data_IF_077480145188
#
_entry.id   IF_077480145188
#
_cell.length_a   1.000
_cell.length_b   1.000
_cell.length_c   1.000
_cell.angle_alpha   90.00
_cell.angle_beta   90.00
_cell.angle_gamma   90.00
#
_symmetry.space_group_name_H-M   'P 1'
#
loop_
_entity.id
_entity.type
_entity.pdbx_description
1 polymer ?
#
# COMPACT_ATOMS: atom_id res chain seq x y z
N UNK A 1 -9.91 -6.14 -31.93
CA UNK A 1 -10.26 -4.79 -31.40
C UNK A 1 -9.49 -5.28 -29.88
N UNK A 2 -8.63 -4.80 -29.81
CA UNK A 2 -7.93 -5.13 -28.01
C UNK A 2 -8.39 -4.04 -26.86
N UNK A 3 -9.36 -4.83 -26.18
CA UNK A 3 -9.32 -3.56 -24.87
C UNK A 3 -8.85 -4.04 -23.89
N UNK A 4 -7.83 -2.89 -23.46
CA UNK A 4 -7.11 -2.48 -22.54
C UNK A 4 -7.77 -3.12 -21.79
N UNK A 5 -6.56 -3.89 -20.56
CA UNK A 5 -6.87 -4.27 -19.44
C UNK A 5 -6.74 -3.28 -18.29
N UNK A 6 -8.14 -2.17 -18.24
CA UNK A 6 -8.01 -1.19 -16.93
C UNK A 6 -7.76 -1.81 -15.75
N UNK A 7 -6.75 -1.75 -15.31
CA UNK A 7 -6.42 -1.86 -13.88
C UNK A 7 -7.82 -1.52 -12.51
N UNK A 8 -8.09 -2.20 -11.57
CA UNK A 8 -9.34 -2.15 -11.16
C UNK A 8 -8.62 -1.01 -9.99
N UNK A 9 -9.67 0.49 -10.16
CA UNK A 9 -8.56 1.14 -9.00
C UNK A 9 -10.22 1.52 -7.89
N UNK A 10 -9.87 1.08 -6.28
CA UNK A 10 -10.88 1.43 -5.35
C UNK A 10 -10.39 2.45 -4.39
N UNK A 11 -11.65 3.53 -3.87
CA UNK A 11 -11.13 4.39 -3.01
C UNK A 11 -11.47 3.42 -1.72
N UNK A 12 -10.05 3.75 -0.87
CA UNK A 12 -9.95 3.31 0.65
C UNK A 12 -10.67 4.45 1.36
N UNK A 13 -10.52 5.60 0.97
CA UNK A 13 -10.83 6.54 2.10
C UNK A 13 -10.35 8.48 1.55
N UNK A 14 -11.73 9.02 2.24
CA UNK A 14 -11.31 10.44 1.65
C UNK A 14 -10.26 11.30 3.12
N UNK A 15 -10.13 12.26 2.83
CA UNK A 15 -8.78 12.98 3.67
C UNK A 15 -9.02 14.46 3.44
N UNK A 16 -9.49 15.25 4.34
CA UNK A 16 -10.01 16.55 3.88
C UNK A 16 -8.86 17.52 5.26
N UNK A 17 -7.78 18.21 4.56
CA UNK A 17 -6.87 18.88 5.18
C UNK A 17 -6.67 19.67 4.40
N UNK A 18 -6.89 21.55 5.32
CA UNK A 18 -6.72 22.79 4.81
C UNK A 18 -7.52 23.73 3.77
N UNK A 19 -9.19 22.65 3.74
CA UNK A 19 -9.85 22.33 2.72
C UNK A 19 -9.34 22.37 1.48
N UNK A 20 -8.41 21.43 1.47
CA UNK A 20 -8.23 20.33 0.14
C UNK A 20 -8.58 18.94 0.28
N UNK A 21 -9.31 18.40 -0.62
CA UNK A 21 -9.91 17.22 -0.69
C UNK A 21 -8.62 16.01 -1.38
N UNK A 22 -8.43 14.72 -0.47
CA UNK A 22 -7.44 14.00 -0.89
C UNK A 22 -8.34 12.68 -1.03
N UNK A 23 -7.75 11.69 -1.69
CA UNK A 23 -8.29 10.16 -1.80
C UNK A 23 -7.14 9.30 -1.41
N UNK A 24 -7.36 8.38 -0.54
CA UNK A 24 -6.19 7.54 -0.93
C UNK A 24 -7.33 6.46 -1.78
N UNK A 25 -6.24 5.71 -2.58
CA UNK A 25 -6.79 4.69 -3.68
C UNK A 25 -5.81 3.37 -3.55
N UNK A 26 -6.55 2.26 -3.71
CA UNK A 26 -5.95 1.30 -4.13
C UNK A 26 -5.61 1.10 -5.33
N UNK A 27 -4.76 0.79 -6.42
CA UNK A 27 -4.51 0.27 -7.88
C UNK A 27 -3.87 -1.06 -8.01
N UNK A 28 -4.49 -1.63 -8.07
CA UNK A 28 -3.85 -2.86 -8.85
C UNK A 28 -2.63 -3.25 -9.86
N UNK A 29 -1.73 -3.47 -9.93
CA UNK A 29 -0.35 -3.10 -10.53
C UNK A 29 0.19 -4.86 -10.41
N UNK A 30 -0.09 -5.37 -11.54
CA UNK A 30 0.46 -6.55 -12.03
C UNK A 30 0.18 -7.79 -10.46
N UNK A 31 1.18 -8.08 -9.36
CA UNK A 31 1.19 -9.10 -9.23
C UNK A 31 1.05 -7.94 -7.54
N UNK A 32 1.08 -6.83 -7.01
CA UNK A 32 0.83 -6.40 -6.23
C UNK A 32 0.30 -5.30 -6.12
N UNK A 33 -0.73 -4.80 -4.89
CA UNK A 33 -1.49 -3.63 -5.07
C UNK A 33 -0.65 -2.77 -4.68
N UNK A 34 -1.04 -1.27 -4.99
CA UNK A 34 -0.36 0.16 -4.81
C UNK A 34 -1.41 0.89 -4.24
N UNK A 35 -0.93 1.41 -3.00
CA UNK A 35 -1.52 2.57 -1.99
C UNK A 35 -1.28 3.76 -2.48
N UNK A 36 -1.81 4.72 -3.37
CA UNK A 36 -1.67 6.11 -3.65
C UNK A 36 -2.55 7.34 -3.25
N UNK A 37 -2.07 7.98 -2.55
CA UNK A 37 -2.71 8.85 -2.58
C UNK A 37 -2.56 10.01 -3.65
N UNK A 38 -3.64 10.96 -3.62
CA UNK A 38 -4.03 11.78 -4.85
C UNK A 38 -4.80 13.18 -4.28
N UNK A 39 -4.40 13.93 -5.02
CA UNK A 39 -5.38 15.08 -4.55
C UNK A 39 -6.69 15.55 -5.12
N UNK A 40 -7.32 16.36 -5.37
CA UNK A 40 -8.77 16.69 -6.40
C UNK A 40 -8.75 16.98 -7.51
N UNK A 41 -7.54 16.84 -7.93
CA UNK A 41 -7.41 16.95 -9.38
C UNK A 41 -6.87 15.26 -9.91
N UNK A 42 -6.91 14.41 -9.02
CA UNK A 42 -6.50 12.81 -9.18
C UNK A 42 -4.83 12.71 -9.62
N UNK A 43 -4.22 14.12 -9.37
CA UNK A 43 -2.91 13.88 -9.30
C UNK A 43 -1.79 13.44 -7.97
N UNK A 44 -1.13 12.21 -8.41
CA UNK A 44 -0.38 11.76 -7.43
C UNK A 44 0.44 12.56 -6.56
N UNK A 45 0.02 12.24 -5.37
CA UNK A 45 1.10 13.05 -4.08
C UNK A 45 1.85 12.44 -3.35
N UNK A 46 2.01 11.04 -3.37
CA UNK A 46 2.53 9.50 -2.93
C UNK A 46 2.07 8.46 -2.84
N UNK A 47 3.05 7.82 -3.14
CA UNK A 47 2.71 6.07 -3.37
C UNK A 47 3.23 4.77 -2.30
N UNK A 48 2.54 3.80 -2.56
CA UNK A 48 3.41 2.93 -1.88
C UNK A 48 3.23 1.47 -2.14
N UNK A 49 3.66 0.35 -2.09
CA UNK A 49 3.82 -0.56 -3.36
C UNK A 49 4.04 -1.64 -2.22
N UNK A 50 2.60 -2.52 -2.45
CA UNK A 50 2.79 -3.75 -1.55
C UNK A 50 3.64 -4.90 -1.53
N UNK A 51 4.42 -4.57 -2.89
CA UNK A 51 5.63 -5.25 -3.18
C UNK A 51 6.79 -5.03 -1.94
N UNK A 52 7.00 -4.01 -1.48
CA UNK A 52 7.96 -3.72 -1.09
C UNK A 52 7.72 -4.49 0.61
N UNK A 53 6.35 -4.58 1.24
CA UNK A 53 6.03 -5.57 2.35
C UNK A 53 6.58 -6.85 1.80
N UNK A 54 5.83 -7.41 1.03
CA UNK A 54 6.47 -8.85 0.50
C UNK A 54 7.72 -8.88 0.46
N UNK A 55 8.89 -8.01 -0.20
CA UNK A 55 10.39 -8.36 -0.26
C UNK A 55 10.59 -8.77 0.94
N UNK A 56 10.30 -7.71 2.36
CA UNK A 56 10.78 -7.72 3.51
C UNK A 56 10.50 -8.82 4.07
N UNK A 57 9.25 -9.51 4.10
CA UNK A 57 8.69 -10.44 4.44
C UNK A 57 9.47 -11.91 3.86
N UNK A 58 9.37 -11.97 2.73
CA UNK A 58 10.59 -12.73 1.88
C UNK A 58 11.70 -12.66 2.25
N UNK A 59 12.37 -12.14 2.87
CA UNK A 59 14.06 -12.11 3.33
C UNK A 59 14.02 -12.40 4.63
N UNK A 60 12.99 -12.81 5.41
CA UNK A 60 12.58 -12.84 6.94
C UNK A 60 12.53 -14.35 6.71
N UNK A 61 13.66 -15.44 6.96
CA UNK A 61 13.52 -16.79 7.35
C UNK A 61 12.07 -17.41 8.38
N UNK A 62 11.40 -16.27 8.93
CA UNK A 62 11.56 -16.82 10.22
C UNK A 62 10.07 -17.24 10.51
N UNK A 63 10.11 -18.77 10.12
CA UNK A 63 8.43 -19.59 10.79
C UNK A 63 7.58 -18.47 11.54
N UNK A 64 6.38 -18.43 11.17
CA UNK A 64 4.99 -17.99 11.75
C UNK A 64 5.47 -17.13 13.43
N UNK A 65 6.00 -15.84 12.55
CA UNK A 65 6.57 -14.76 13.96
C UNK A 65 5.70 -13.94 14.10
N UNK A 66 5.40 -13.46 15.71
CA UNK A 66 4.74 -12.19 15.82
C UNK A 66 6.16 -11.09 15.53
N UNK A 67 5.89 -10.07 14.76
CA UNK A 67 6.76 -9.23 14.24
C UNK A 67 6.26 -8.08 15.46
N UNK A 68 7.74 -6.93 15.25
CA UNK A 68 7.53 -6.27 16.29
C UNK A 68 6.90 -4.63 15.57
N UNK A 69 6.49 -3.71 15.87
CA UNK A 69 6.06 -2.57 15.62
C UNK A 69 6.66 -1.95 14.22
N UNK A 70 8.14 -1.61 14.84
CA UNK A 70 9.31 -1.32 14.02
C UNK A 70 9.63 -2.31 12.50
N UNK A 71 9.15 -3.47 12.77
CA UNK A 71 9.27 -4.72 11.82
C UNK A 71 8.24 -4.34 10.76
N UNK A 72 7.29 -3.95 11.20
CA UNK A 72 6.00 -4.30 10.68
C UNK A 72 5.74 -2.92 9.87
N UNK A 73 6.74 -1.39 10.43
CA UNK A 73 5.92 -0.39 10.07
C UNK A 73 7.23 0.17 8.72
N UNK A 74 6.43 0.49 7.51
CA UNK A 74 7.30 1.07 6.60
C UNK A 74 6.32 2.79 6.32
N UNK A 75 7.49 3.28 5.99
CA UNK A 75 8.03 4.40 5.86
C UNK A 75 7.47 5.21 4.39
N UNK A 76 7.15 6.15 3.79
CA UNK A 76 7.74 7.15 2.26
C UNK A 76 7.45 8.26 2.92
N UNK A 77 7.93 9.13 2.36
CA UNK A 77 7.55 10.49 2.64
C UNK A 77 8.62 11.51 1.33
N UNK A 78 7.89 12.76 0.86
CA UNK A 78 7.99 13.59 0.16
C UNK A 78 8.15 14.66 0.68
N UNK A 79 8.21 16.02 0.01
CA UNK A 79 8.24 17.61 0.24
C UNK A 79 6.62 18.09 0.62
N UNK A 80 5.54 16.77 -0.08
CA UNK A 80 3.89 17.31 0.04
C UNK A 80 3.46 16.62 1.55
N UNK A 81 4.02 15.11 1.01
CA UNK A 81 3.24 14.19 2.32
C UNK A 81 4.25 13.12 2.90
N UNK A 82 3.64 12.27 3.80
CA UNK A 82 4.46 11.44 5.00
C UNK A 82 3.47 10.43 4.57
N UNK A 83 3.61 9.31 4.38
CA UNK A 83 2.81 7.75 4.18
C UNK A 83 3.45 7.00 5.15
N UNK A 84 2.68 6.97 6.25
CA UNK A 84 3.08 5.49 7.02
C UNK A 84 2.44 4.05 6.99
N UNK A 85 2.78 2.81 6.71
CA UNK A 85 2.16 1.70 6.81
C UNK A 85 2.15 1.13 7.61
N UNK A 86 1.08 0.34 8.59
CA UNK A 86 1.78 -0.88 9.89
C UNK A 86 1.08 -1.76 9.52
N UNK A 87 1.66 -3.43 8.88
CA UNK A 87 1.53 -4.31 8.72
C UNK A 87 0.45 -5.02 9.81
N UNK A 88 -0.66 -4.73 10.63
CA UNK A 88 -1.15 -5.59 11.32
C UNK A 88 -0.95 -7.18 11.44
N UNK A 89 -1.28 -7.70 10.78
CA UNK A 89 -1.18 -9.22 10.19
C UNK A 89 -1.23 -9.46 8.72
N UNK A 90 -0.10 -10.45 8.38
CA UNK A 90 0.44 -10.75 6.99
C UNK A 90 0.47 -12.22 7.00
N UNK A 91 -0.50 -12.82 5.86
CA UNK A 91 -0.55 -14.38 5.81
C UNK A 91 0.40 -14.11 3.96
N UNK A 92 1.12 -14.92 3.65
CA UNK A 92 1.89 -14.94 2.72
C UNK A 92 1.73 -16.91 2.20
N UNK A 93 0.98 -16.99 1.55
CA UNK A 93 0.76 -18.34 0.66
C UNK A 93 1.85 -18.78 -0.63
N UNK A 94 2.66 -19.23 -0.91
CA UNK A 94 3.66 -19.56 -1.88
C UNK A 94 2.72 -21.09 -2.85
N UNK A 95 2.47 -20.76 -3.85
CA UNK A 95 1.69 -21.79 -4.39
C UNK A 95 2.42 -21.80 -5.63
N UNK A 96 3.10 -22.53 -6.44
CA UNK A 96 3.41 -23.33 -7.42
C UNK A 96 3.23 -21.95 -8.66
N UNK A 97 2.25 -21.50 -8.91
CA UNK A 97 2.00 -21.02 -9.91
C UNK A 97 1.99 -19.32 -9.25
N UNK A 98 1.52 -18.78 -7.89
CA UNK A 98 1.32 -17.46 -7.44
C UNK A 98 1.46 -17.55 -6.43
N UNK A 99 1.89 -16.30 -5.76
CA UNK A 99 2.27 -15.43 -4.70
C UNK A 99 0.85 -15.28 -3.89
N UNK A 100 -0.16 -15.66 -3.27
CA UNK A 100 -0.73 -14.82 -2.42
C UNK A 100 -0.82 -14.25 -1.32
N UNK A 101 -1.18 -12.84 -1.22
CA UNK A 101 -0.89 -12.22 -0.15
C UNK A 101 -1.73 -11.55 0.13
N UNK A 102 -1.94 -11.66 1.49
CA UNK A 102 -3.48 -11.10 2.23
C UNK A 102 -2.84 -10.43 3.54
N UNK A 103 -3.80 -9.56 3.97
CA UNK A 103 -3.21 -8.85 5.04
C UNK A 103 -4.21 -7.71 5.54
N UNK A 104 -4.12 -7.59 6.80
CA UNK A 104 -4.52 -6.26 7.38
C UNK A 104 -3.66 -4.72 7.50
N UNK A 105 -3.69 -4.07 6.96
CA UNK A 105 -2.95 -3.18 6.75
C UNK A 105 -3.27 -1.38 7.42
N UNK A 106 -2.89 -1.00 8.16
CA UNK A 106 -3.29 0.85 8.83
C UNK A 106 -2.44 1.05 8.13
N UNK A 107 -3.31 2.59 7.61
CA UNK A 107 -1.83 3.67 6.71
C UNK A 107 -2.67 4.70 7.31
N UNK A 108 -1.48 5.55 7.83
CA UNK A 108 -1.66 7.08 8.67
C UNK A 108 -1.15 7.91 7.13
N UNK A 109 -1.50 8.71 6.77
CA UNK A 109 -1.32 10.19 6.21
C UNK A 109 -1.10 11.09 6.93
N UNK A 110 0.09 11.81 6.62
CA UNK A 110 0.23 13.46 6.85
C UNK A 110 0.67 14.13 5.75
N UNK A 111 -0.24 14.99 5.23
CA UNK A 111 0.13 15.98 4.60
C UNK A 111 0.66 17.54 5.55
N UNK A 112 1.87 18.15 4.01
CA UNK A 112 2.93 18.76 5.34
C UNK A 112 2.12 20.43 4.61
#
# INVERSE_FOLDING_TARGET
NSGSQSGTQEEIGIIEENGRQYSLIKKAVQDFDTLVLVNDRNEEIISFSADEIYKKFEASTSEKGVLSVEEATFNTENGLAAMRVVAQSININKGPDRIDFNGNLYVLVHIK
#
